data_IF_507261511639
#
_entry.id   IF_507261511639
#
_cell.length_a   1.000
_cell.length_b   1.000
_cell.length_c   1.000
_cell.angle_alpha   90.00
_cell.angle_beta   90.00
_cell.angle_gamma   90.00
#
_symmetry.space_group_name_H-M   'P 1'
#
loop_
_entity.id
_entity.type
_entity.pdbx_description
1 polymer ?
#
# COMPACT_ATOMS: atom_id res chain seq x y z
N UNK A 1 -15.04 -10.47 5.19
CA UNK A 1 -15.95 -11.21 5.76
C UNK A 1 -15.80 -12.50 6.80
N UNK A 2 -15.37 -13.58 6.30
CA UNK A 2 -14.68 -14.82 6.85
C UNK A 2 -14.43 -14.69 8.58
N UNK A 3 -13.45 -13.92 8.30
CA UNK A 3 -12.77 -13.70 9.77
C UNK A 3 -13.39 -12.33 10.51
N UNK A 4 -14.14 -11.37 9.99
CA UNK A 4 -15.25 -10.77 10.72
C UNK A 4 -15.83 -11.88 11.83
N UNK A 5 -16.50 -12.60 10.88
CA UNK A 5 -17.63 -13.54 11.51
C UNK A 5 -17.06 -15.07 12.81
N UNK A 6 -15.82 -14.79 12.11
CA UNK A 6 -15.15 -15.63 13.66
C UNK A 6 -14.04 -14.95 14.37
N UNK A 7 -14.31 -13.90 14.79
CA UNK A 7 -13.86 -12.81 15.63
C UNK A 7 -12.46 -13.14 15.37
N UNK A 8 -11.76 -13.48 14.17
CA UNK A 8 -10.46 -13.49 13.93
C UNK A 8 -9.44 -12.16 13.32
N UNK A 9 -8.67 -11.72 14.30
CA UNK A 9 -7.90 -10.12 13.81
C UNK A 9 -6.79 -10.77 12.91
N UNK A 10 -6.82 -10.12 11.64
CA UNK A 10 -5.69 -9.83 10.66
C UNK A 10 -4.80 -9.20 10.96
N UNK A 11 -3.38 -9.38 10.43
CA UNK A 11 -1.98 -8.74 10.64
C UNK A 11 -1.42 -8.71 9.36
N UNK A 12 -1.35 -7.63 8.93
CA UNK A 12 -1.10 -7.54 7.32
C UNK A 12 0.64 -7.08 6.92
N UNK A 13 0.87 -7.87 6.14
CA UNK A 13 2.16 -7.27 5.50
C UNK A 13 2.31 -7.31 4.33
N UNK A 14 3.40 -6.89 3.70
CA UNK A 14 3.94 -6.75 2.48
C UNK A 14 2.71 -5.32 1.76
N UNK A 15 2.04 -4.45 2.44
CA UNK A 15 1.85 -3.19 2.04
C UNK A 15 2.23 -2.62 1.52
N UNK A 16 3.43 -2.55 1.09
CA UNK A 16 4.35 -1.93 -0.17
C UNK A 16 4.47 -2.69 -1.25
N UNK A 17 3.83 -4.14 -1.64
CA UNK A 17 4.57 -5.00 -2.29
C UNK A 17 5.65 -5.03 -3.07
N UNK A 18 6.67 -6.15 -2.15
CA UNK A 18 8.46 -5.55 -3.13
C UNK A 18 8.78 -4.19 -3.10
N UNK A 19 7.96 -3.60 -2.71
CA UNK A 19 8.43 -2.07 -2.59
C UNK A 19 7.86 -0.98 -3.25
N UNK A 20 7.15 -1.58 -4.61
CA UNK A 20 6.71 -0.16 -5.50
C UNK A 20 5.81 0.86 -5.22
N UNK A 21 5.04 0.48 -4.20
CA UNK A 21 4.19 1.30 -3.16
C UNK A 21 5.20 2.51 -2.79
N UNK A 22 5.83 2.20 -2.22
CA UNK A 22 6.61 2.66 -1.31
C UNK A 22 7.85 3.70 -2.09
N UNK A 23 7.72 3.28 -3.60
CA UNK A 23 9.52 3.87 -4.10
C UNK A 23 8.61 4.73 -5.51
N UNK A 24 7.41 4.13 -5.61
CA UNK A 24 6.91 4.63 -7.14
C UNK A 24 7.13 4.12 -8.42
N UNK A 25 6.88 4.14 -9.55
CA UNK A 25 7.29 3.05 -10.75
C UNK A 25 8.54 3.59 -11.28
N UNK A 26 9.84 3.69 -10.48
CA UNK A 26 11.08 3.52 -10.94
C UNK A 26 11.90 2.70 -11.72
N UNK A 27 12.56 2.90 -12.38
CA UNK A 27 13.53 2.08 -13.23
C UNK A 27 13.84 0.60 -11.81
N UNK A 28 13.53 -0.73 -12.94
CA UNK A 28 14.19 -1.72 -11.84
C UNK A 28 13.27 -1.56 -10.27
N UNK A 29 12.06 -1.15 -10.53
CA UNK A 29 11.10 -1.43 -9.56
C UNK A 29 10.23 -2.60 -9.53
N UNK A 30 10.18 -3.78 -8.67
CA UNK A 30 9.62 -5.05 -8.25
C UNK A 30 8.35 -5.35 -7.89
N UNK A 31 7.42 -5.95 -8.37
CA UNK A 31 5.92 -6.32 -8.18
C UNK A 31 6.18 -7.64 -8.09
N UNK A 32 5.63 -7.98 -7.13
CA UNK A 32 5.35 -9.68 -6.54
C UNK A 32 6.80 -10.56 -6.85
N UNK A 33 7.93 -10.15 -6.32
CA UNK A 33 9.13 -10.45 -6.06
C UNK A 33 9.81 -10.45 -7.53
N UNK A 34 9.79 -9.59 -8.78
CA UNK A 34 9.91 -9.95 -9.82
C UNK A 34 10.09 -8.14 -10.50
N UNK A 35 10.88 -8.21 -11.48
CA UNK A 35 10.90 -6.57 -12.24
C UNK A 35 9.16 -6.11 -12.14
N UNK A 36 8.91 -5.26 -12.32
CA UNK A 36 7.42 -4.78 -12.61
C UNK A 36 7.11 -4.66 -14.05
N UNK A 37 5.96 -5.21 -14.75
CA UNK A 37 6.02 -4.84 -16.00
C UNK A 37 5.46 -3.60 -16.47
N UNK A 38 5.44 -2.78 -17.47
CA UNK A 38 5.09 -1.65 -18.20
C UNK A 38 3.99 -1.09 -17.16
N UNK A 39 2.41 -1.99 -17.33
CA UNK A 39 0.60 -2.38 -17.30
C UNK A 39 1.01 -1.89 -15.66
N UNK A 40 1.87 -2.42 -14.77
CA UNK A 40 2.07 -2.68 -13.12
C UNK A 40 2.73 -0.96 -13.18
N UNK A 41 3.99 -0.97 -13.64
CA UNK A 41 4.71 0.61 -13.55
C UNK A 41 3.31 2.02 -13.84
N UNK A 42 2.17 1.56 -15.04
CA UNK A 42 1.76 2.51 -15.22
C UNK A 42 0.59 2.66 -14.36
N UNK A 43 -0.01 1.50 -14.16
CA UNK A 43 -1.03 1.67 -12.59
C UNK A 43 -0.84 2.32 -11.49
N UNK A 44 0.74 2.35 -11.02
CA UNK A 44 1.56 2.59 -9.41
C UNK A 44 1.28 3.91 -10.24
N UNK A 45 2.01 4.43 -11.25
CA UNK A 45 2.47 6.07 -11.98
C UNK A 45 0.55 6.83 -11.80
N UNK A 46 -0.34 6.22 -12.05
CA UNK A 46 -1.61 6.81 -11.51
C UNK A 46 -2.11 6.71 -10.18
N UNK A 47 -1.44 6.04 -9.32
CA UNK A 47 -1.82 5.99 -7.77
C UNK A 47 -0.92 6.76 -7.71
N UNK A 48 0.42 7.22 -7.60
CA UNK A 48 0.88 8.08 -7.66
C UNK A 48 0.66 9.44 -7.92
N UNK A 49 0.22 10.07 -8.89
CA UNK A 49 -0.52 10.87 -9.38
C UNK A 49 -1.76 11.53 -8.54
N UNK A 50 -2.55 10.46 -8.03
CA UNK A 50 -3.75 10.36 -7.30
C UNK A 50 -3.23 11.12 -6.10
N UNK A 51 -2.21 10.44 -5.36
CA UNK A 51 -1.76 10.76 -4.32
C UNK A 51 -1.12 11.97 -4.03
N UNK A 52 -0.49 12.48 -5.18
CA UNK A 52 0.54 13.78 -4.81
C UNK A 52 -0.81 14.84 -5.49
N UNK A 53 -1.91 14.83 -6.18
CA UNK A 53 -3.31 15.56 -6.42
C UNK A 53 -4.25 15.62 -4.47
N UNK A 54 -3.78 14.38 -3.83
CA UNK A 54 -4.08 14.34 -2.50
C UNK A 54 -3.24 15.11 -1.40
N UNK A 55 -2.31 15.69 -1.82
CA UNK A 55 -1.73 16.26 -0.79
C UNK A 55 -0.28 15.14 0.16
N UNK A 56 -0.46 13.88 -0.38
CA UNK A 56 0.28 13.23 0.26
C UNK A 56 1.37 11.99 -0.33
N UNK A 57 1.88 11.69 0.13
CA UNK A 57 2.96 10.14 -0.50
C UNK A 57 2.20 9.13 -0.61
N UNK A 58 2.25 8.19 -1.52
CA UNK A 58 1.88 7.16 -2.53
C UNK A 58 1.68 6.05 -1.23
N UNK A 59 2.94 5.96 -0.62
CA UNK A 59 3.66 5.24 0.34
C UNK A 59 2.28 5.55 1.69
N UNK A 60 2.33 6.58 2.21
CA UNK A 60 1.37 6.78 3.18
C UNK A 60 -0.10 6.15 2.82
N UNK A 61 -1.02 6.19 1.98
CA UNK A 61 -1.80 5.55 1.29
C UNK A 61 -1.87 4.10 1.74
N UNK A 62 -0.66 3.96 0.64
CA UNK A 62 -0.50 2.01 0.97
C UNK A 62 -0.39 2.04 2.06
N UNK A 63 0.35 2.23 3.14
CA UNK A 63 0.31 1.83 4.65
C UNK A 63 -0.63 1.64 5.01
N UNK A 64 -1.47 3.02 5.27
CA UNK A 64 -2.48 3.42 6.16
C UNK A 64 -4.09 2.50 5.36
N UNK A 65 -3.75 2.15 4.20
CA UNK A 65 -5.20 1.45 3.79
C UNK A 65 -5.88 0.33 4.42
N UNK A 66 -4.81 -1.02 4.89
CA UNK A 66 -5.30 -2.36 5.26
C UNK A 66 -5.97 -1.91 6.85
N UNK A 67 -5.59 -0.40 7.25
CA UNK A 67 -6.11 0.20 8.88
C UNK A 67 -7.93 0.35 8.30
N UNK A 68 -8.16 0.51 7.44
CA UNK A 68 -9.42 0.95 7.28
C UNK A 68 -10.28 -0.07 7.50
N UNK A 69 -10.31 -1.54 7.55
CA UNK A 69 -10.99 -2.90 7.51
C UNK A 69 -10.69 -2.95 8.85
N UNK A 70 -12.10 -3.48 9.45
CA UNK A 70 -12.05 -3.07 11.62
C UNK A 70 -11.54 -4.28 11.52
N UNK A 71 -11.24 -5.27 10.43
CA UNK A 71 -10.78 -7.17 11.10
C UNK A 71 -8.86 -7.05 11.48
N UNK A 72 -8.75 -5.78 10.61
CA UNK A 72 -7.53 -5.55 10.78
C UNK A 72 -7.03 -4.79 12.30
N UNK A 73 -5.92 -5.70 12.72
CA UNK A 73 -5.31 -5.05 13.96
C UNK A 73 -4.35 -4.49 14.07
N UNK A 74 -3.49 -4.53 12.90
CA UNK A 74 -2.23 -3.96 12.84
C UNK A 74 -1.46 -4.13 11.49
N UNK A 75 -0.62 -3.23 10.82
CA UNK A 75 0.06 -3.62 9.68
C UNK A 75 1.53 -3.92 9.85
N UNK A 76 2.28 -4.88 10.07
CA UNK A 76 3.00 -5.54 10.21
C UNK A 76 4.48 -5.00 9.02
N UNK A 77 5.38 -4.29 9.55
CA UNK A 77 6.12 -3.72 8.65
C UNK A 77 8.02 -4.15 9.30
N UNK A 78 8.29 -4.66 8.62
CA UNK A 78 9.94 -5.17 8.60
C UNK A 78 10.65 -4.37 8.06
N UNK A 79 11.82 -4.41 8.76
CA UNK A 79 12.80 -3.37 7.88
C UNK A 79 13.84 -3.63 8.49
N UNK A 80 15.40 -3.72 7.57
CA UNK A 80 16.70 -3.98 8.28
C UNK A 80 17.80 -2.61 8.58
N UNK A 81 17.03 -1.80 7.95
CA UNK A 81 17.82 -0.18 8.20
C UNK A 81 16.93 0.70 8.81
N UNK A 82 17.68 1.17 9.60
CA UNK A 82 17.28 2.58 10.84
C UNK A 82 16.57 3.57 9.88
N UNK A 83 17.16 4.21 8.97
CA UNK A 83 16.36 5.15 7.99
C UNK A 83 15.00 4.67 7.23
N UNK A 84 15.00 3.10 6.66
CA UNK A 84 13.50 2.70 6.73
C UNK A 84 12.56 2.61 8.02
N UNK A 85 12.57 2.29 8.94
CA UNK A 85 12.14 2.41 10.08
C UNK A 85 11.47 3.91 10.26
N UNK A 86 12.73 4.97 10.29
CA UNK A 86 11.99 6.26 10.37
C UNK A 86 11.45 6.91 9.51
N UNK A 87 11.33 6.47 7.89
CA UNK A 87 10.48 6.81 6.79
C UNK A 87 9.29 6.13 7.42
N UNK A 88 9.26 5.09 7.61
CA UNK A 88 7.76 4.26 8.18
C UNK A 88 7.39 5.05 9.19
N UNK A 89 7.80 5.14 9.91
CA UNK A 89 7.19 5.92 11.05
C UNK A 89 6.52 7.03 10.50
N UNK A 90 7.62 7.95 9.62
CA UNK A 90 6.93 8.96 9.15
C UNK A 90 5.49 9.40 8.41
N UNK A 91 5.25 8.14 7.80
CA UNK A 91 4.23 7.72 6.98
C UNK A 91 3.21 7.78 7.67
N UNK A 92 3.11 7.37 8.83
CA UNK A 92 1.67 7.11 9.56
C UNK A 92 1.70 8.34 10.38
N UNK A 93 2.52 9.30 10.40
CA UNK A 93 1.83 10.75 10.67
C UNK A 93 1.67 11.61 10.07
N UNK A 94 1.47 11.27 8.59
CA UNK A 94 0.88 11.90 7.29
C UNK A 94 -0.81 11.52 6.90
N UNK A 95 -1.81 12.17 7.87
CA UNK A 95 -3.46 11.77 7.61
C UNK A 95 -3.55 11.57 5.33
N UNK A 96 -4.01 10.37 5.79
CA UNK A 96 -4.26 10.05 4.12
C UNK A 96 -6.33 9.94 4.74
N UNK A 97 -7.33 11.32 3.66
CA UNK A 97 -8.32 10.92 4.03
C UNK A 97 -9.08 9.64 3.52
N UNK A 98 -9.82 9.18 4.13
CA UNK A 98 -10.73 7.61 3.77
C UNK A 98 -11.33 7.75 2.13
N UNK A 99 -11.92 8.86 1.93
CA UNK A 99 -12.67 9.82 0.62
C UNK A 99 -11.77 9.46 -0.82
N UNK A 100 -10.39 9.23 -0.31
CA UNK A 100 -9.32 9.42 -1.43
C UNK A 100 -9.17 7.69 -1.73
N UNK A 101 -9.51 6.78 -0.85
CA UNK A 101 -9.34 5.57 -1.46
C UNK A 101 -9.89 5.04 -2.37
N UNK A 102 -11.45 5.38 -2.84
CA UNK A 102 -11.85 4.98 -3.90
C UNK A 102 -11.23 5.42 -5.15
N UNK A 103 -10.43 6.14 -5.10
CA UNK A 103 -9.62 6.64 -6.56
C UNK A 103 -8.62 5.80 -7.07
N UNK A 104 -8.29 5.34 -6.39
CA UNK A 104 -7.39 4.26 -6.75
C UNK A 104 -7.64 2.84 -7.62
N UNK A 105 -9.26 2.54 -7.12
CA UNK A 105 -9.99 1.27 -7.49
C UNK A 105 -9.65 0.60 -9.19
N UNK A 106 -9.60 1.93 -9.99
CA UNK A 106 -9.24 1.29 -11.49
C UNK A 106 -8.03 0.54 -12.08
N UNK A 107 -7.20 1.16 -10.42
CA UNK A 107 -5.77 0.63 -11.05
C UNK A 107 -5.05 -0.45 -10.19
N UNK A 108 -6.36 -1.26 -9.38
CA UNK A 108 -5.48 -2.03 -8.23
C UNK A 108 -6.12 -3.32 -9.32
N UNK A 109 -5.24 -4.47 -8.92
CA UNK A 109 -5.10 -5.88 -9.55
C UNK A 109 -6.14 -6.17 -8.31
N UNK A 110 -7.34 -6.99 -8.54
CA UNK A 110 -7.52 -8.10 -7.94
C UNK A 110 -7.45 -9.27 -8.30
N UNK A 111 -6.33 -10.24 -7.22
CA UNK A 111 -6.39 -11.70 -7.57
C UNK A 111 -7.37 -11.97 -7.56
N UNK A 112 -8.35 -12.85 -8.18
CA UNK A 112 -9.38 -13.85 -8.04
C UNK A 112 -8.90 -14.75 -7.65
N UNK A 113 -9.13 -15.33 -6.67
CA UNK A 113 -9.40 -16.26 -5.78
C UNK A 113 -9.57 -17.66 -6.44
N UNK A 114 -8.77 -18.43 -6.82
CA UNK A 114 -9.31 -19.42 -7.72
C UNK A 114 -9.35 -20.37 -6.98
#
# INVERSE_FOLDING_TARGET
>A
PLCGAQQTSLVIGGVFNSGILATGPVQGAHFDYRPASHDVLDRVGAMERIAAEGGYPLAAAAFQFPLHEAAVATVLTGTAKLANLTRNLELLDIDVPETEYAKYRPYTLVQELA
#
